data_IF_295466342575
#
_entry.id   IF_295466342575
#
_cell.length_a   1.000
_cell.length_b   1.000
_cell.length_c   1.000
_cell.angle_alpha   90.00
_cell.angle_beta   90.00
_cell.angle_gamma   90.00
#
_symmetry.space_group_name_H-M   'P 1'
#
loop_
_entity.id
_entity.type
_entity.pdbx_description
1 polymer ?
#
# COMPACT_ATOMS: atom_id res chain seq x y z
N UNK A 1 17.63 3.41 19.70
CA UNK A 1 16.68 2.24 20.21
C UNK A 1 16.40 1.67 18.74
N UNK A 2 16.07 0.45 18.69
CA UNK A 2 15.46 0.02 17.30
C UNK A 2 14.60 0.36 16.63
N UNK A 3 14.43 0.38 15.21
CA UNK A 3 13.40 0.85 14.55
C UNK A 3 12.14 0.25 14.78
N UNK A 4 10.96 0.21 14.94
CA UNK A 4 9.62 -0.59 15.33
C UNK A 4 9.02 -0.61 14.39
N UNK A 5 8.12 -1.38 13.67
CA UNK A 5 6.93 -1.51 12.93
C UNK A 5 5.61 -1.66 13.57
N UNK A 6 5.00 -1.00 13.21
CA UNK A 6 3.99 -1.35 13.83
C UNK A 6 2.90 -2.14 12.79
N UNK A 7 2.71 -3.04 12.69
CA UNK A 7 1.97 -3.91 11.55
C UNK A 7 0.66 -4.29 11.57
N UNK A 8 0.01 -4.82 10.91
CA UNK A 8 -1.13 -6.00 10.64
C UNK A 8 -0.56 -7.09 9.22
N UNK A 9 -0.20 -7.88 9.40
CA UNK A 9 0.04 -9.03 8.35
C UNK A 9 -0.74 -9.14 7.33
N UNK A 10 -2.50 -9.07 7.62
CA UNK A 10 -3.02 -9.31 6.86
C UNK A 10 -3.44 -7.88 5.63
N UNK A 11 -3.32 -6.76 6.45
CA UNK A 11 -3.52 -5.21 6.53
C UNK A 11 -2.33 -4.79 4.76
N UNK A 12 -2.97 -4.34 4.04
CA UNK A 12 -2.45 -3.88 2.46
C UNK A 12 -1.42 -2.73 2.80
N UNK A 13 -1.70 -1.82 3.84
CA UNK A 13 -0.79 -0.34 4.19
C UNK A 13 0.12 -1.22 4.57
N UNK A 14 0.56 -1.74 5.63
CA UNK A 14 1.96 -2.21 6.55
C UNK A 14 2.50 -2.99 5.88
N UNK A 15 1.43 -3.71 4.20
CA UNK A 15 2.52 -4.65 3.92
C UNK A 15 3.61 -3.73 2.90
N UNK A 16 2.98 -2.75 2.42
CA UNK A 16 3.82 -2.05 1.60
C UNK A 16 4.91 -1.56 2.36
N UNK A 17 4.80 -0.99 3.49
CA UNK A 17 6.00 -0.79 4.64
C UNK A 17 7.00 -1.62 4.91
N UNK A 18 6.72 -2.98 5.30
CA UNK A 18 7.63 -4.58 5.03
C UNK A 18 7.79 -4.23 3.77
N UNK A 19 7.53 -4.70 2.84
CA UNK A 19 7.89 -4.58 1.30
C UNK A 19 9.39 -3.68 1.22
N UNK A 20 9.13 -2.14 1.51
CA UNK A 20 10.09 -1.30 1.68
C UNK A 20 11.24 -1.45 2.42
N UNK A 21 11.44 -1.80 4.05
CA UNK A 21 11.93 -1.87 4.67
C UNK A 21 12.75 -3.43 4.28
N UNK A 22 12.45 -4.30 3.49
CA UNK A 22 13.26 -5.58 3.16
C UNK A 22 14.03 -4.77 1.93
N UNK A 23 13.24 -3.88 0.50
CA UNK A 23 13.89 -3.70 -0.11
C UNK A 23 15.29 -2.86 0.12
N UNK A 24 15.14 -2.18 1.16
CA UNK A 24 16.51 -1.23 1.49
C UNK A 24 17.42 -1.93 2.45
N UNK A 25 16.96 -3.55 2.94
CA UNK A 25 17.60 -3.96 3.50
C UNK A 25 17.46 -3.53 5.37
N UNK A 26 16.93 -2.58 5.86
CA UNK A 26 16.73 -2.29 6.81
C UNK A 26 15.89 -3.07 8.14
N UNK A 27 16.60 -3.17 8.86
CA UNK A 27 16.66 -4.01 10.26
C UNK A 27 14.98 -3.93 11.04
N UNK A 28 14.39 -4.12 11.58
CA UNK A 28 13.90 -3.64 12.50
C UNK A 28 13.01 -4.78 13.61
N UNK A 29 12.37 -4.29 14.40
CA UNK A 29 11.27 -4.60 15.43
C UNK A 29 10.06 -4.87 14.62
N UNK A 30 8.93 -5.68 14.72
CA UNK A 30 7.31 -5.55 14.44
C UNK A 30 6.99 -5.89 15.44
N UNK A 31 5.69 -5.23 15.38
CA UNK A 31 4.65 -5.34 16.56
C UNK A 31 3.41 -5.49 15.72
N UNK A 32 2.69 -6.02 16.02
CA UNK A 32 1.51 -7.20 15.30
C UNK A 32 0.23 -6.09 16.03
N UNK A 33 -0.41 -5.33 15.13
CA UNK A 33 -1.76 -4.82 15.84
C UNK A 33 -2.87 -5.42 15.22
N UNK A 34 -3.72 -6.25 16.42
CA UNK A 34 -5.33 -6.93 15.65
C UNK A 34 -6.04 -6.27 15.14
N UNK A 35 -6.39 -5.75 14.14
CA UNK A 35 -7.25 -5.25 13.47
C UNK A 35 -9.02 -5.79 13.50
N UNK A 36 -8.50 -6.97 13.40
CA UNK A 36 -10.11 -7.80 14.03
C UNK A 36 -10.28 -7.40 15.03
N UNK A 37 -9.69 -7.57 16.17
CA UNK A 37 -10.04 -7.29 17.84
C UNK A 37 -10.14 -5.33 17.96
N UNK A 38 -10.07 -4.75 16.71
CA UNK A 38 -10.00 -3.87 16.61
C UNK A 38 -9.05 -2.77 17.91
N UNK A 39 -7.91 -3.51 17.79
CA UNK A 39 -6.99 -3.25 18.73
C UNK A 39 -6.51 -1.54 18.25
N UNK A 40 -6.33 -1.02 17.24
CA UNK A 40 -5.48 0.10 16.69
C UNK A 40 -6.84 1.23 17.36
N UNK A 41 -7.94 0.96 17.89
CA UNK A 41 -8.77 1.56 18.91
C UNK A 41 -8.93 2.03 19.93
N UNK A 42 -8.11 0.98 20.58
CA UNK A 42 -8.13 0.85 22.13
C UNK A 42 -7.14 1.94 22.73
N UNK A 43 -6.78 2.48 23.74
CA UNK A 43 -6.14 3.24 24.32
C UNK A 43 -4.30 3.21 24.44
N UNK A 44 -4.24 1.71 24.35
CA UNK A 44 -2.62 1.33 24.17
C UNK A 44 -2.14 2.22 22.97
N UNK A 45 -2.74 1.73 21.82
CA UNK A 45 -2.79 1.94 20.76
C UNK A 45 -2.16 3.29 20.11
N UNK A 46 -4.01 4.12 20.59
CA UNK A 46 -3.55 5.49 20.52
C UNK A 46 -2.68 6.53 21.10
N UNK A 47 -2.15 6.02 22.06
CA UNK A 47 -0.95 6.64 22.69
C UNK A 47 0.47 6.48 21.62
N UNK A 48 0.20 5.63 21.12
CA UNK A 48 1.46 5.10 20.12
C UNK A 48 1.11 6.37 18.42
N UNK A 49 -0.46 6.01 17.70
CA UNK A 49 -0.89 6.51 16.95
C UNK A 49 -2.00 7.27 16.83
N UNK A 50 -2.12 7.99 17.49
CA UNK A 50 -3.83 8.68 17.77
C UNK A 50 -4.71 9.06 16.61
N UNK A 51 -3.85 8.13 15.48
CA UNK A 51 -4.99 8.81 13.85
C UNK A 51 -5.68 6.64 13.53
N UNK A 52 -5.00 5.57 14.90
CA UNK A 52 -5.66 4.70 14.92
C UNK A 52 -5.51 3.82 13.56
N UNK A 53 -4.55 3.88 12.95
CA UNK A 53 -4.06 3.26 11.88
C UNK A 53 -2.62 2.37 11.62
N UNK A 54 -2.76 1.79 11.23
CA UNK A 54 -1.21 1.11 10.30
C UNK A 54 -0.75 1.15 9.11
N UNK A 55 0.36 1.43 8.53
CA UNK A 55 1.13 1.19 9.54
C UNK A 55 1.60 1.97 10.45
N UNK A 56 2.51 2.26 11.62
CA UNK A 56 2.98 3.34 12.40
C UNK A 56 4.53 2.78 12.43
N UNK A 57 5.68 3.56 12.46
CA UNK A 57 6.75 3.11 12.22
C UNK A 57 7.57 4.53 13.63
N UNK A 58 8.00 3.47 14.33
CA UNK A 58 9.20 4.38 15.26
C UNK A 58 10.49 4.22 15.07
N UNK A 59 11.33 5.28 14.62
CA UNK A 59 12.63 5.23 14.18
C UNK A 59 13.61 4.96 15.40
N UNK A 60 15.13 4.58 15.03
CA UNK A 60 15.78 4.80 16.18
C UNK A 60 16.35 5.33 16.66
N UNK A 61 16.01 7.25 16.46
CA UNK A 61 16.07 8.21 17.37
C UNK A 61 14.52 8.73 17.87
N UNK A 62 13.56 7.51 17.86
CA UNK A 62 12.13 7.98 18.53
C UNK A 62 11.26 8.76 17.82
N UNK A 63 11.14 8.89 16.25
CA UNK A 63 10.16 9.55 15.98
C UNK A 63 9.44 8.91 14.95
N UNK A 64 8.12 9.22 15.28
CA UNK A 64 6.63 8.47 15.07
C UNK A 64 6.34 9.02 13.36
N UNK A 65 6.18 7.79 12.30
CA UNK A 65 5.52 8.25 11.10
C UNK A 65 4.82 6.96 11.24
N UNK A 66 3.31 7.45 10.64
CA UNK A 66 1.87 7.35 10.57
C UNK A 66 1.70 6.86 9.71
N UNK A 67 2.32 6.96 8.37
CA UNK A 67 1.46 6.54 6.88
C UNK A 67 2.65 6.69 6.22
N UNK A 68 2.39 5.42 4.94
CA UNK A 68 3.38 5.34 3.94
C UNK A 68 3.80 6.55 3.44
N UNK A 69 3.63 7.51 3.08
CA UNK A 69 4.32 8.80 2.23
C UNK A 69 5.41 9.36 3.32
N UNK A 70 5.49 9.46 4.72
CA UNK A 70 6.26 9.87 5.95
C UNK A 70 7.47 8.57 5.98
N UNK A 71 6.99 7.39 5.68
CA UNK A 71 7.53 6.19 5.93
C UNK A 71 8.86 5.83 4.57
N UNK A 72 8.40 6.06 4.04
CA UNK A 72 8.97 6.30 2.48
C UNK A 72 9.68 7.11 2.28
N UNK A 73 9.36 8.54 2.82
CA UNK A 73 10.49 9.73 2.80
C UNK A 73 11.50 9.49 3.41
N UNK A 74 11.27 9.27 5.01
CA UNK A 74 12.55 8.64 5.77
C UNK A 74 13.08 8.17 5.30
N UNK A 75 13.06 6.49 5.16
CA UNK A 75 14.20 5.69 4.73
C UNK A 75 14.69 5.90 3.70
N UNK A 76 14.07 7.06 2.22
CA UNK A 76 14.75 6.99 1.01
C UNK A 76 16.00 7.83 1.31
N UNK A 77 15.48 8.93 2.51
CA UNK A 77 16.55 10.05 3.08
C UNK A 77 17.15 9.31 3.51
N UNK A 78 17.52 8.04 4.79
CA UNK A 78 18.27 7.62 5.67
C UNK A 78 18.89 6.67 4.76
N UNK A 79 18.44 5.96 3.95
CA UNK A 79 18.81 4.49 3.25
C UNK A 79 18.54 4.85 1.74
N UNK A 80 19.52 5.76 1.05
CA UNK A 80 19.43 6.18 -0.42
C UNK A 80 19.35 4.95 -1.14
N UNK A 81 19.74 3.67 -0.94
CA UNK A 81 19.61 2.83 -1.79
C UNK A 81 19.47 1.94 -1.35
N UNK A 82 18.40 1.20 -1.95
CA UNK A 82 18.42 1.35 -4.13
C UNK A 82 17.23 2.58 -3.98
N UNK A 83 17.60 3.44 -4.91
CA UNK A 83 16.72 5.05 -5.14
C UNK A 83 14.92 4.16 -5.68
N UNK A 84 14.42 4.17 -4.63
CA UNK A 84 13.01 3.65 -4.85
C UNK A 84 12.60 4.62 -5.39
N UNK A 85 12.38 5.92 -5.04
CA UNK A 85 11.82 7.28 -5.62
C UNK A 85 12.67 7.64 -6.78
N UNK A 86 13.55 7.26 -7.49
CA UNK A 86 14.14 8.04 -8.36
C UNK A 86 15.44 8.90 -8.39
N UNK A 87 16.53 8.58 -8.71
CA UNK A 87 17.84 9.39 -8.76
C UNK A 87 17.71 10.94 -9.95
N UNK A 88 17.40 11.03 -10.56
CA UNK A 88 16.94 12.19 -11.87
C UNK A 88 15.48 12.74 -11.14
N UNK A 89 15.72 14.07 -11.54
CA UNK A 89 14.52 15.01 -11.49
C UNK A 89 12.88 14.24 -12.39
N UNK A 90 13.60 13.73 -13.71
CA UNK A 90 12.63 12.99 -14.40
C UNK A 90 11.81 12.04 -13.43
N UNK A 91 12.58 11.01 -13.53
CA UNK A 91 12.29 9.51 -12.41
C UNK A 91 11.72 9.83 -11.26
N UNK A 92 11.98 10.97 -10.78
CA UNK A 92 11.45 11.24 -9.81
C UNK A 92 10.04 11.62 -9.74
N UNK A 93 9.63 12.46 -11.50
CA UNK A 93 8.37 12.77 -11.19
C UNK A 93 7.55 11.86 -11.76
N UNK A 94 8.23 10.74 -12.61
CA UNK A 94 7.25 9.66 -13.30
C UNK A 94 6.40 8.85 -12.19
N UNK A 95 7.87 8.35 -10.90
CA UNK A 95 7.66 8.06 -10.31
C UNK A 95 6.55 8.03 -9.21
N UNK A 96 6.49 9.65 -8.53
CA UNK A 96 5.85 10.36 -8.15
C UNK A 96 4.33 10.11 -8.29
N UNK A 97 3.75 10.32 -9.54
CA UNK A 97 2.45 10.44 -10.72
C UNK A 97 2.15 9.35 -10.76
N UNK A 98 2.88 8.06 -10.79
CA UNK A 98 2.29 6.36 -10.90
C UNK A 98 2.29 6.37 -9.57
N UNK A 99 3.01 6.58 -8.46
CA UNK A 99 2.27 6.44 -7.04
C UNK A 99 1.29 6.53 -6.53
N UNK A 100 0.86 8.37 -6.92
CA UNK A 100 0.04 8.50 -6.78
C UNK A 100 -1.49 7.99 -7.48
N UNK A 101 -1.08 8.03 -8.42
CA UNK A 101 -2.47 7.38 -9.38
C UNK A 101 -2.64 5.52 -8.71
N UNK A 102 -1.58 4.93 -8.28
CA UNK A 102 -1.61 3.67 -8.08
C UNK A 102 -2.91 3.70 -6.56
N UNK A 103 -2.15 5.03 -5.92
CA UNK A 103 -2.87 4.88 -4.41
C UNK A 103 -4.29 5.27 -4.70
N UNK A 104 -4.76 6.09 -5.54
CA UNK A 104 -5.91 7.25 -5.95
C UNK A 104 -6.75 6.45 -6.58
N UNK A 105 -6.50 5.66 -7.78
CA UNK A 105 -7.27 4.48 -8.90
C UNK A 105 -7.32 3.02 -8.24
N UNK A 106 -6.21 2.91 -7.68
CA UNK A 106 -6.12 1.20 -7.23
C UNK A 106 -6.77 1.40 -5.09
N UNK A 107 -5.54 1.63 -4.74
CA UNK A 107 -5.82 1.35 -3.00
C UNK A 107 -6.97 1.78 -2.72
N UNK A 108 -7.41 3.05 -3.26
CA UNK A 108 -8.48 4.28 -2.78
C UNK A 108 -9.78 3.13 -2.99
N UNK A 109 -9.92 3.07 -4.44
CA UNK A 109 -11.06 2.49 -5.31
C UNK A 109 -11.62 0.61 -4.33
N UNK A 110 -10.44 0.28 -4.32
CA UNK A 110 -10.18 -1.01 -3.41
C UNK A 110 -11.42 -0.98 -1.63
N UNK A 111 -10.87 0.21 -1.41
CA UNK A 111 -10.88 0.62 -0.15
C UNK A 111 -12.64 1.11 0.37
N UNK A 112 -12.85 2.09 -1.01
CA UNK A 112 -13.92 2.42 -1.20
C UNK A 112 -15.40 0.92 -1.40
N UNK A 113 -14.27 0.05 -1.58
CA UNK A 113 -15.29 -0.94 -2.48
C UNK A 113 -15.64 -1.81 -1.25
N UNK A 114 -14.57 -2.42 -0.61
CA UNK A 114 -14.73 -3.22 0.46
C UNK A 114 -15.30 -2.58 2.15
N UNK A 115 -15.01 -1.16 2.08
CA UNK A 115 -14.82 -0.69 3.26
C UNK A 115 -16.69 -0.49 2.98
N UNK A 116 -17.06 0.22 2.30
CA UNK A 116 -18.69 0.54 2.01
C UNK A 116 -19.16 -0.79 1.48
N UNK A 117 -19.22 -1.49 1.31
CA UNK A 117 -19.83 -3.36 0.95
C UNK A 117 -19.42 -4.67 1.66
N UNK A 118 -18.98 -4.40 2.40
CA UNK A 118 -18.47 -5.44 3.62
C UNK A 118 -19.27 -5.35 4.40
N UNK A 119 -20.17 -5.91 5.13
CA UNK A 119 -21.39 -5.90 6.60
C UNK A 119 -20.09 -5.67 7.76
N UNK A 120 -18.80 -6.41 7.83
CA UNK A 120 -18.00 -6.60 8.48
C UNK A 120 -17.46 -4.95 8.78
N UNK A 121 -17.01 -4.13 7.60
CA UNK A 121 -17.15 -2.48 7.92
C UNK A 121 -18.31 -1.79 8.61
N UNK A 122 -18.81 -2.17 9.26
CA UNK A 122 -20.12 -1.26 9.65
C UNK A 122 -19.69 0.11 10.22
N UNK A 123 -19.76 1.26 10.12
CA UNK A 123 -19.16 2.31 10.76
C UNK A 123 -17.98 2.36 10.53
N UNK A 124 -17.20 1.94 9.83
CA UNK A 124 -16.04 1.99 9.32
C UNK A 124 -15.65 1.99 7.66
N UNK A 125 -16.30 3.09 7.24
CA UNK A 125 -16.41 3.67 5.93
C UNK A 125 -15.25 4.43 5.26
N UNK A 126 -14.53 4.37 6.65
CA UNK A 126 -13.11 5.19 6.43
C UNK A 126 -12.34 4.41 7.60
N UNK A 127 -10.74 4.86 7.38
CA UNK A 127 -10.19 4.29 8.43
C UNK A 127 -9.68 5.25 9.35
N UNK A 128 -9.75 4.80 10.52
CA UNK A 128 -9.25 6.23 11.76
C UNK A 128 -9.88 6.43 12.86
N UNK A 129 -10.09 7.36 13.84
CA UNK A 129 -10.83 6.86 15.16
C UNK A 129 -12.49 7.30 15.19
N UNK A 130 -12.58 8.25 14.21
CA UNK A 130 -13.77 8.38 14.26
C UNK A 130 -15.08 7.51 13.08
N UNK A 131 -16.01 7.23 13.47
CA UNK A 131 -17.07 6.46 12.71
C UNK A 131 -17.74 6.82 12.18
N UNK A 132 -17.85 6.07 10.55
CA UNK A 132 -18.85 6.83 9.40
C UNK A 132 -19.21 5.84 8.40
N UNK A 133 -20.66 5.97 8.50
CA UNK A 133 -21.52 5.09 7.73
C UNK A 133 -21.47 4.69 6.16
N UNK A 134 -21.46 3.23 5.88
CA UNK A 134 -21.18 3.41 4.50
C UNK A 134 -22.20 3.95 3.64
N UNK A 135 -21.97 4.03 2.59
CA UNK A 135 -22.61 4.24 1.26
C UNK A 135 -22.62 3.52 -0.26
N UNK A 136 -23.56 2.64 0.22
CA UNK A 136 -23.72 1.50 -1.07
C UNK A 136 -22.84 2.14 -2.73
N UNK A 137 -23.40 3.60 -2.92
CA UNK A 137 -23.28 3.66 -4.22
C UNK A 137 -21.40 3.95 -4.17
N UNK A 138 -21.15 4.17 -3.40
CA UNK A 138 -19.51 4.11 -3.27
C UNK A 138 -19.02 2.92 -3.24
N UNK A 139 -19.71 1.76 -2.81
CA UNK A 139 -18.96 0.94 -2.93
C UNK A 139 -19.42 -0.16 -4.72
N UNK A 140 -20.09 0.28 -5.34
CA UNK A 140 -20.43 0.18 -6.62
C UNK A 140 -19.47 0.89 -7.73
N UNK A 141 -19.07 2.64 -7.23
CA UNK A 141 -17.56 3.48 -7.83
C UNK A 141 -16.56 2.81 -7.47
N UNK A 142 -16.65 2.11 -6.51
CA UNK A 142 -15.23 1.29 -6.33
C UNK A 142 -14.83 0.49 -7.10
N UNK A 143 -15.76 -0.97 -7.53
CA UNK A 143 -15.55 -1.63 -8.22
C UNK A 143 -15.65 -1.37 -9.25
N UNK A 144 -16.19 -0.49 -10.19
CA UNK A 144 -16.08 0.03 -11.37
C UNK A 144 -14.33 0.54 -11.97
N UNK A 145 -13.93 1.24 -10.65
CA UNK A 145 -12.77 2.14 -11.01
C UNK A 145 -11.40 0.68 -10.80
N UNK A 146 -11.71 -0.23 -9.50
CA UNK A 146 -10.79 -0.93 -9.66
C UNK A 146 -10.77 -1.66 -10.74
N UNK A 147 -11.63 -1.88 -11.77
CA UNK A 147 -11.80 -2.59 -12.96
C UNK A 147 -10.90 -1.91 -13.92
N UNK A 148 -11.46 -0.29 -14.00
CA UNK A 148 -10.95 0.43 -15.32
C UNK A 148 -9.30 0.79 -14.90
N UNK A 149 -8.58 0.53 -13.44
CA UNK A 149 -7.25 0.93 -13.18
C UNK A 149 -6.82 -0.47 -13.78
N UNK A 150 -7.15 -1.91 -13.90
CA UNK A 150 -6.32 -3.31 -14.11
C UNK A 150 -5.99 -2.41 -15.83
N UNK A 151 -7.39 -2.04 -16.33
CA UNK A 151 -7.02 -1.74 -17.50
C UNK A 151 -6.05 -0.96 -18.04
N UNK A 152 -5.67 0.01 -17.41
CA UNK A 152 -4.59 1.42 -17.05
C UNK A 152 -3.70 0.68 -16.42
N UNK A 153 -3.36 -0.07 -16.09
CA UNK A 153 -1.63 -0.75 -15.53
C UNK A 153 -1.48 -1.27 -16.64
N UNK A 154 -2.23 -2.23 -17.16
CA UNK A 154 -2.20 -3.27 -18.39
C UNK A 154 -1.77 -2.77 -19.45
N UNK A 155 -2.18 -1.23 -20.06
CA UNK A 155 -1.70 -0.52 -21.12
C UNK A 155 -0.55 -0.26 -20.75
N UNK A 156 0.17 0.41 -19.42
CA UNK A 156 1.39 1.18 -18.92
C UNK A 156 2.23 -0.19 -18.97
N UNK A 157 2.03 -1.14 -18.53
CA UNK A 157 2.87 -2.36 -18.75
C UNK A 157 3.69 -2.93 -20.19
N UNK A 158 2.52 -2.46 -21.37
CA UNK A 158 3.07 -2.91 -22.88
C UNK A 158 3.94 -2.35 -23.22
N UNK A 159 5.15 -3.43 -23.24
CA UNK A 159 6.69 -3.29 -23.04
C UNK A 159 7.59 -2.57 -22.43
N UNK A 160 6.41 -2.62 -20.71
CA UNK A 160 7.53 -2.30 -19.79
C UNK A 160 7.72 -4.06 -18.62
N UNK A 161 8.73 -3.50 -18.28
CA UNK A 161 9.08 -4.36 -16.80
C UNK A 161 8.92 -3.47 -15.84
N UNK A 162 8.73 -2.42 -15.23
CA UNK A 162 8.39 -1.61 -13.81
C UNK A 162 7.63 -0.54 -14.79
N UNK A 163 6.45 -0.16 -13.66
CA UNK A 163 5.42 0.61 -13.93
C UNK A 163 6.06 2.14 -14.38
N UNK A 164 7.37 2.34 -13.73
CA UNK A 164 7.61 3.94 -13.64
C UNK A 164 9.18 3.59 -13.93
N UNK A 165 9.78 4.85 -13.90
CA UNK A 165 11.61 5.41 -13.73
C UNK A 165 12.54 4.34 -14.68
N UNK A 166 12.08 3.12 -15.34
CA UNK A 166 12.90 2.44 -16.11
C UNK A 166 12.76 0.95 -15.18
N UNK A 167 12.89 1.15 -13.75
CA UNK A 167 13.38 0.11 -12.92
C UNK A 167 12.48 -0.05 -11.54
N UNK A 168 13.02 -1.02 -10.64
CA UNK A 168 11.82 -0.79 -9.47
C UNK A 168 11.65 -0.09 -8.82
N UNK A 169 10.81 0.38 -8.20
CA UNK A 169 10.09 1.66 -7.44
C UNK A 169 9.39 1.38 -6.49
N UNK A 170 9.25 2.23 -5.88
CA UNK A 170 7.91 2.64 -4.80
C UNK A 170 6.53 2.51 -5.48
N UNK A 171 6.34 2.49 -6.71
CA UNK A 171 5.13 2.68 -7.59
C UNK A 171 4.33 0.92 -8.11
N UNK A 172 5.71 0.52 -8.10
CA UNK A 172 5.84 -0.87 -8.13
C UNK A 172 4.70 -2.02 -7.04
N UNK A 173 5.57 -1.40 -6.00
CA UNK A 173 5.64 -2.39 -4.42
C UNK A 173 3.66 -1.42 -3.97
N UNK A 174 3.37 -0.70 -4.79
CA UNK A 174 2.44 0.13 -4.01
C UNK A 174 1.22 -0.77 -4.96
N UNK A 175 1.51 -1.09 -6.62
CA UNK A 175 0.83 -1.53 -7.56
C UNK A 175 0.81 -3.04 -6.73
N UNK A 176 1.33 -3.77 -6.66
CA UNK A 176 1.91 -5.28 -6.43
C UNK A 176 1.20 -5.56 -5.15
N UNK A 177 1.04 -4.56 -4.05
CA UNK A 177 -0.31 -4.56 -2.74
C UNK A 177 -1.31 -4.33 -3.58
N UNK A 178 -1.76 -3.51 -4.05
CA UNK A 178 -3.06 -2.82 -4.69
C UNK A 178 -4.25 -4.01 -5.71
N UNK A 179 -3.04 -4.72 -6.59
CA UNK A 179 -3.29 -6.14 -7.33
C UNK A 179 -3.58 -7.55 -6.59
N UNK A 180 -2.93 -7.48 -5.72
CA UNK A 180 -2.88 -8.55 -4.49
C UNK A 180 -4.21 -8.34 -3.70
N UNK A 181 -4.15 -7.21 -3.69
CA UNK A 181 -5.21 -7.03 -2.47
C UNK A 181 -6.79 -6.80 -2.99
N UNK A 182 -7.00 -6.57 -4.24
CA UNK A 182 -8.29 -6.27 -4.90
C UNK A 182 -8.76 -7.31 -4.72
N UNK A 183 -8.49 -8.79 -4.82
CA UNK A 183 -8.98 -10.04 -4.47
C UNK A 183 -10.36 -10.09 -3.54
N UNK A 184 -10.06 -9.13 -2.20
CA UNK A 184 -11.14 -9.04 -0.99
C UNK A 184 -12.04 -8.27 -1.35
N UNK A 185 -12.34 -7.95 -2.48
CA UNK A 185 -13.92 -7.26 -3.92
C UNK A 185 -13.36 -8.59 -4.76
N UNK A 186 -13.49 -9.42 -4.65
CA UNK A 186 -13.34 -10.38 -5.57
C UNK A 186 -13.55 -10.10 -7.57
N UNK A 187 -12.23 -9.11 -7.48
CA UNK A 187 -11.49 -8.74 -8.69
C UNK A 187 -10.45 -9.01 -8.96
N UNK A 188 -10.10 -9.66 -10.07
CA UNK A 188 -8.36 -10.12 -10.38
C UNK A 188 -8.15 -9.75 -11.66
N UNK A 189 -6.95 -9.85 -12.16
CA UNK A 189 -6.57 -9.27 -13.02
C UNK A 189 -6.92 -10.79 -14.38
N UNK A 190 -7.72 -10.66 -15.61
CA UNK A 190 -7.75 -11.82 -16.14
C UNK A 190 -7.00 -11.69 -17.40
N UNK A 191 -7.89 -12.49 -18.43
CA UNK A 191 -7.11 -12.50 -19.93
C UNK A 191 -6.77 -11.28 -20.75
N UNK A 192 -7.82 -10.47 -20.30
CA UNK A 192 -7.82 -9.25 -20.79
C UNK A 192 -6.93 -8.11 -20.53
N UNK A 193 -5.75 -8.54 -19.44
CA UNK A 193 -4.95 -8.03 -19.07
C UNK A 193 -3.54 -9.11 -19.15
N UNK A 194 -3.07 -9.05 -20.16
CA UNK A 194 -1.71 -9.80 -20.25
C UNK A 194 -0.39 -9.16 -19.52
N UNK A 195 -0.60 -8.04 -19.88
CA UNK A 195 1.05 -7.01 -19.13
C UNK A 195 1.05 -6.95 -17.95
N UNK A 196 -0.56 -6.91 -17.22
CA UNK A 196 -0.35 -6.94 -15.91
C UNK A 196 -0.10 -8.42 -14.92
N UNK A 197 -0.29 -9.32 -16.02
CA UNK A 197 -0.16 -10.65 -15.61
C UNK A 197 1.52 -11.24 -15.49
N UNK A 198 2.07 -10.71 -16.94
CA UNK A 198 3.11 -10.87 -16.89
C UNK A 198 4.18 -10.41 -15.73
N UNK A 199 4.36 -9.06 -15.52
CA UNK A 199 4.52 -8.11 -14.50
C UNK A 199 4.38 -8.42 -12.89
N UNK A 200 2.93 -8.62 -12.86
CA UNK A 200 2.80 -9.55 -11.69
C UNK A 200 3.92 -10.67 -11.10
N UNK A 201 3.64 -11.74 -12.39
CA UNK A 201 4.57 -12.73 -12.34
C UNK A 201 6.60 -12.59 -12.14
N UNK A 202 6.50 -11.60 -12.77
CA UNK A 202 7.85 -10.72 -12.54
C UNK A 202 8.16 -10.63 -11.43
N UNK A 203 7.19 -9.48 -10.73
CA UNK A 203 7.24 -9.09 -9.36
C UNK A 203 7.41 -10.28 -8.01
N UNK A 204 6.80 -11.45 -8.52
CA UNK A 204 6.36 -12.71 -7.51
C UNK A 204 8.01 -13.31 -7.68
N UNK A 205 9.06 -12.90 -8.33
CA UNK A 205 10.08 -13.32 -8.07
C UNK A 205 11.43 -12.63 -7.14
N UNK A 206 10.83 -11.95 -6.38
CA UNK A 206 11.29 -10.72 -5.41
C UNK A 206 10.76 -11.27 -4.02
N UNK A 207 12.12 -11.87 -3.38
CA UNK A 207 12.31 -11.92 -2.08
C UNK A 207 11.05 -11.46 -1.17
N UNK A 208 11.60 -10.11 -1.64
CA UNK A 208 10.71 -9.00 -0.56
C UNK A 208 9.02 -8.80 -0.71
N UNK A 209 8.46 -9.81 -2.11
CA UNK A 209 7.23 -9.94 -2.18
C UNK A 209 6.17 -10.77 -1.80
N UNK A 210 7.03 -11.82 -1.42
CA UNK A 210 6.43 -12.98 -0.19
C UNK A 210 6.07 -11.95 1.53
N UNK A 211 6.29 -11.42 1.67
CA UNK A 211 6.09 -10.56 3.28
C UNK A 211 4.72 -10.09 3.13
#
# INVERSE_FOLDING_TARGET
>A
MTITLYDCATAPSPRRARILLAEKGVAHATVEVDLRQAEQLGDAYRRINPQCTVPALVTDDGLLLTDNAAITAWLEARYPQPPLLGSTPAEKAEIASWQWRVEFEGLLAIAEALRNGSPAMANRALPGPIDYPQIAALAQRGLARVQQFFGVLDERLAGRDFIAGGRFSIADITAVVAVDFARVVKVRPGEAHPHLQRWRAAMALRPSMSL
#
